data_IF_242883898668
#
_entry.id   IF_242883898668
#
_cell.length_a   1.000
_cell.length_b   1.000
_cell.length_c   1.000
_cell.angle_alpha   90.00
_cell.angle_beta   90.00
_cell.angle_gamma   90.00
#
_symmetry.space_group_name_H-M   'P 1'
#
loop_
_entity.id
_entity.type
_entity.pdbx_description
1 polymer ?
#
# COMPACT_ATOMS: atom_id res chain seq x y z
N UNK A 1 -57.03 21.45 -26.42
CA UNK A 1 -56.48 22.29 -27.46
C UNK A 1 -54.31 21.92 -27.62
N UNK A 2 -54.20 21.88 -28.83
CA UNK A 2 -53.12 20.87 -29.03
C UNK A 2 -52.00 22.44 -29.12
N UNK A 3 -50.61 22.40 -28.32
CA UNK A 3 -49.25 23.55 -28.79
C UNK A 3 -48.71 22.73 -29.44
N UNK A 4 -48.47 23.68 -30.81
CA UNK A 4 -47.81 23.23 -31.75
C UNK A 4 -46.26 23.18 -31.70
N UNK A 5 -45.55 21.97 -32.03
CA UNK A 5 -44.15 21.52 -32.63
C UNK A 5 -43.37 22.53 -33.48
N UNK A 6 -42.61 23.48 -33.17
CA UNK A 6 -41.81 24.34 -34.27
C UNK A 6 -40.78 23.63 -34.45
N UNK A 7 -40.48 23.10 -35.70
CA UNK A 7 -38.93 22.44 -36.05
C UNK A 7 -38.40 23.88 -36.71
N UNK A 8 -37.44 23.59 -36.66
CA UNK A 8 -36.28 24.69 -36.90
C UNK A 8 -35.21 23.36 -37.90
N UNK A 9 -35.47 23.91 -39.04
CA UNK A 9 -34.18 23.63 -40.12
C UNK A 9 -33.09 24.15 -40.16
N UNK A 10 -32.14 24.20 -39.68
CA UNK A 10 -30.34 24.22 -39.90
C UNK A 10 -29.78 23.69 -40.74
N UNK A 11 -29.92 24.49 -42.22
CA UNK A 11 -29.25 24.16 -43.44
C UNK A 11 -27.06 24.15 -42.99
N UNK A 12 -26.93 23.41 -43.49
CA UNK A 12 -25.65 22.75 -43.56
C UNK A 12 -24.87 23.51 -44.63
N UNK A 13 -23.90 24.39 -44.52
CA UNK A 13 -23.31 24.96 -45.74
C UNK A 13 -22.15 23.76 -46.34
N UNK A 14 -21.88 22.98 -46.80
CA UNK A 14 -20.60 21.99 -47.50
C UNK A 14 -19.77 23.22 -48.01
N UNK A 15 -18.55 23.24 -47.04
CA UNK A 15 -17.30 24.26 -47.55
C UNK A 15 -16.51 23.18 -48.29
N UNK A 16 -16.29 22.87 -49.47
CA UNK A 16 -14.63 22.22 -50.09
C UNK A 16 -13.97 22.87 -49.65
N UNK A 17 -12.80 22.57 -49.02
CA UNK A 17 -11.62 22.56 -48.89
C UNK A 17 -10.51 21.82 -49.83
N UNK A 18 -9.87 22.53 -50.91
CA UNK A 18 -9.29 22.15 -51.74
C UNK A 18 -7.61 21.84 -51.32
N UNK A 19 -7.30 20.46 -50.34
CA UNK A 19 -6.23 19.96 -50.16
C UNK A 19 -5.06 20.07 -51.56
N UNK A 20 -4.29 20.87 -51.75
CA UNK A 20 -3.15 20.35 -52.62
C UNK A 20 -2.32 19.15 -52.33
N UNK A 21 -2.16 18.01 -52.91
CA UNK A 21 -0.88 17.28 -52.30
C UNK A 21 0.42 17.92 -53.22
N UNK A 22 1.23 18.18 -52.48
CA UNK A 22 2.86 18.16 -52.71
C UNK A 22 3.38 16.83 -52.53
N UNK A 23 3.82 16.22 -53.66
CA UNK A 23 4.67 15.03 -53.90
C UNK A 23 5.44 14.85 -53.11
N UNK A 24 6.13 14.75 -51.93
CA UNK A 24 7.82 15.02 -51.32
C UNK A 24 8.09 13.59 -52.05
N UNK A 25 8.99 13.28 -52.91
CA UNK A 25 9.67 12.15 -53.48
C UNK A 25 10.92 12.09 -52.42
N UNK A 26 10.64 10.90 -51.42
CA UNK A 26 11.35 10.31 -50.55
C UNK A 26 12.69 9.39 -51.61
N UNK A 27 13.81 9.72 -51.34
CA UNK A 27 14.66 8.78 -51.81
C UNK A 27 14.67 7.93 -50.65
N UNK A 28 15.40 6.49 -51.19
CA UNK A 28 15.23 4.74 -50.29
C UNK A 28 16.32 4.28 -49.11
N UNK A 29 17.89 5.90 -49.05
CA UNK A 29 19.05 5.95 -48.61
C UNK A 29 19.28 5.94 -47.23
N UNK A 30 18.00 6.37 -46.83
CA UNK A 30 18.62 6.88 -45.24
C UNK A 30 17.79 5.57 -44.29
N UNK A 31 17.77 5.02 -43.84
CA UNK A 31 17.06 3.77 -43.20
C UNK A 31 18.03 3.19 -42.68
N UNK A 32 19.78 3.12 -43.35
CA UNK A 32 20.94 1.78 -42.99
C UNK A 32 21.62 2.98 -41.60
N UNK A 33 21.54 4.29 -42.15
CA UNK A 33 22.23 4.76 -41.24
C UNK A 33 21.70 5.36 -39.90
N UNK A 34 20.33 4.90 -39.77
CA UNK A 34 19.85 5.22 -38.11
C UNK A 34 19.98 3.72 -37.36
N UNK A 35 20.26 2.66 -38.04
CA UNK A 35 20.63 1.76 -36.91
C UNK A 35 21.73 1.62 -36.68
N UNK A 36 23.10 2.14 -36.73
CA UNK A 36 24.00 2.40 -36.48
C UNK A 36 24.10 3.05 -34.85
N UNK A 37 23.11 3.75 -34.69
CA UNK A 37 23.13 5.02 -33.32
C UNK A 37 22.35 4.60 -32.49
N UNK A 38 21.52 3.35 -32.38
CA UNK A 38 21.14 3.07 -31.20
C UNK A 38 22.57 2.43 -30.10
N UNK A 39 22.50 2.95 -29.23
CA UNK A 39 23.40 1.88 -28.23
C UNK A 39 23.10 0.82 -28.24
N UNK A 40 23.78 -0.10 -28.04
CA UNK A 40 23.67 -0.96 -27.09
C UNK A 40 22.58 -1.43 -26.07
N UNK A 41 21.19 -2.00 -26.16
CA UNK A 41 20.57 -1.89 -24.51
C UNK A 41 21.64 -2.79 -24.51
N UNK A 42 21.81 -2.19 -22.87
CA UNK A 42 22.08 -2.54 -21.72
C UNK A 42 21.19 -3.52 -21.66
N UNK A 43 20.99 -4.81 -21.32
CA UNK A 43 20.14 -5.67 -20.95
C UNK A 43 19.77 -5.47 -19.55
N UNK A 44 18.41 -4.60 -19.34
CA UNK A 44 18.19 -4.33 -18.21
C UNK A 44 18.25 -5.97 -17.37
N UNK A 45 18.95 -6.47 -16.70
CA UNK A 45 19.04 -7.70 -15.88
C UNK A 45 18.21 -7.51 -14.88
N UNK A 46 17.46 -8.53 -15.20
CA UNK A 46 16.20 -8.63 -14.16
C UNK A 46 17.21 -8.98 -12.91
N UNK A 47 16.68 -7.73 -12.16
CA UNK A 47 17.46 -7.88 -10.46
C UNK A 47 17.18 -9.15 -9.64
N UNK A 48 18.01 -9.79 -9.34
CA UNK A 48 17.29 -10.59 -8.95
C UNK A 48 16.22 -10.60 -7.16
N UNK A 49 15.49 -11.14 -7.33
CA UNK A 49 14.72 -10.74 -5.87
C UNK A 49 15.83 -10.22 -5.11
N UNK A 50 15.71 -9.25 -4.27
CA UNK A 50 16.67 -8.78 -2.94
C UNK A 50 16.27 -10.02 -2.14
N UNK A 51 17.79 -10.64 -1.93
CA UNK A 51 17.66 -11.06 -0.59
C UNK A 51 17.31 -10.15 0.57
N UNK A 52 16.41 -10.81 1.71
CA UNK A 52 16.08 -10.14 2.85
C UNK A 52 17.39 -10.19 3.23
N UNK A 53 17.32 -8.26 3.53
CA UNK A 53 19.17 -8.04 4.09
C UNK A 53 18.42 -8.32 5.71
N UNK A 54 19.88 -8.73 6.03
CA UNK A 54 20.42 -9.29 7.31
C UNK A 54 19.76 -8.05 8.27
N UNK A 55 19.83 -7.15 8.12
CA UNK A 55 20.00 -6.32 8.97
C UNK A 55 18.67 -4.85 8.91
N UNK A 56 17.81 -5.69 9.02
CA UNK A 56 16.14 -4.67 9.62
C UNK A 56 15.87 -3.40 7.96
N UNK A 57 16.15 -4.10 7.43
CA UNK A 57 16.19 -2.39 6.09
C UNK A 57 14.39 -3.14 5.37
N UNK A 58 13.60 -2.37 5.70
CA UNK A 58 12.39 -2.81 5.09
C UNK A 58 12.58 -2.73 3.44
N UNK A 59 11.87 -3.74 3.01
CA UNK A 59 11.36 -3.43 1.56
C UNK A 59 10.38 -2.54 1.10
N UNK A 60 10.93 -1.65 0.03
CA UNK A 60 9.67 -1.31 -0.81
C UNK A 60 8.51 -1.65 -1.33
N UNK A 61 8.60 -3.50 -0.72
CA UNK A 61 6.91 -4.07 -1.54
C UNK A 61 6.30 -4.11 0.55
N UNK A 62 7.07 -3.91 1.33
CA UNK A 62 6.44 -4.37 2.77
C UNK A 62 5.88 -2.63 3.18
N UNK A 63 6.95 -1.62 2.91
CA UNK A 63 6.67 -0.33 2.82
C UNK A 63 5.06 0.29 2.09
N UNK A 64 5.07 -0.28 1.01
CA UNK A 64 3.93 -0.15 0.45
C UNK A 64 2.61 -1.04 1.13
N UNK A 65 3.06 -2.30 1.51
CA UNK A 65 1.75 -2.72 2.16
C UNK A 65 1.61 -2.43 3.62
N UNK A 66 2.62 -1.49 4.31
CA UNK A 66 1.88 -0.91 5.82
C UNK A 66 1.24 0.56 5.42
N UNK A 67 1.66 1.33 4.44
CA UNK A 67 1.28 2.59 3.99
C UNK A 67 -0.26 2.02 3.50
N UNK A 68 -0.79 1.30 3.02
CA UNK A 68 -2.45 0.41 2.20
C UNK A 68 -2.91 0.02 3.82
N UNK A 69 -2.16 -0.75 4.42
CA UNK A 69 -2.87 -1.09 6.03
C UNK A 69 -3.42 0.29 6.32
N UNK A 70 -2.23 1.08 6.47
CA UNK A 70 -2.61 2.38 7.32
C UNK A 70 -3.67 3.51 6.64
N UNK A 71 -3.86 3.35 5.55
CA UNK A 71 -4.83 4.26 4.58
C UNK A 71 -6.35 3.76 4.58
N UNK A 72 -6.32 2.11 4.35
CA UNK A 72 -7.74 1.21 4.41
C UNK A 72 -8.30 1.14 6.21
N UNK A 73 -7.64 1.11 7.09
CA UNK A 73 -7.56 1.66 8.45
C UNK A 73 -8.27 2.64 8.77
N UNK A 74 -7.94 3.71 8.37
CA UNK A 74 -8.85 4.96 8.35
C UNK A 74 -9.49 5.51 7.25
N UNK A 75 -9.47 4.65 6.46
CA UNK A 75 -10.69 4.43 5.38
C UNK A 75 -11.90 4.15 5.99
N UNK A 76 -12.18 2.94 6.85
CA UNK A 76 -13.17 2.42 7.94
C UNK A 76 -13.65 3.20 8.90
N UNK A 77 -12.62 3.61 9.34
CA UNK A 77 -13.01 4.83 10.84
C UNK A 77 -13.57 6.12 10.27
N UNK A 78 -13.46 6.35 9.30
CA UNK A 78 -14.26 7.27 8.87
C UNK A 78 -15.35 7.18 8.39
N UNK A 79 -15.75 5.89 7.40
CA UNK A 79 -17.13 5.40 7.35
C UNK A 79 -17.88 5.28 8.52
N UNK A 80 -16.90 4.73 9.74
CA UNK A 80 -18.05 4.64 11.13
C UNK A 80 -18.17 5.88 11.43
N UNK A 81 -17.38 7.00 11.01
CA UNK A 81 -18.32 8.24 11.52
C UNK A 81 -16.73 8.51 13.09
N UNK A 82 -15.68 8.16 12.58
CA UNK A 82 -14.87 8.35 13.56
C UNK A 82 -13.21 9.29 13.15
N UNK A 83 -13.03 9.76 13.98
CA UNK A 83 -11.81 10.43 13.43
C UNK A 83 -10.57 9.64 13.05
N UNK A 84 -9.53 9.55 11.96
CA UNK A 84 -8.33 9.09 11.30
C UNK A 84 -7.56 9.12 12.69
N UNK A 85 -6.79 7.92 12.27
CA UNK A 85 -5.36 7.52 13.38
C UNK A 85 -4.71 8.26 12.44
N UNK A 86 -3.58 9.09 13.45
CA UNK A 86 -2.51 9.71 13.09
C UNK A 86 -0.83 8.82 12.74
N UNK A 87 -0.35 8.86 12.02
CA UNK A 87 0.64 8.05 11.75
C UNK A 87 1.99 8.22 13.21
N UNK A 88 2.07 7.41 13.66
CA UNK A 88 3.33 7.36 14.65
C UNK A 88 4.53 6.61 14.16
N UNK A 89 5.64 6.88 13.38
CA UNK A 89 6.78 6.96 13.09
C UNK A 89 7.81 5.25 13.90
N UNK A 90 7.67 6.05 15.20
CA UNK A 90 8.43 5.00 16.32
C UNK A 90 7.59 3.82 16.47
N UNK A 91 6.33 3.81 16.51
CA UNK A 91 5.01 2.67 17.06
C UNK A 91 5.46 1.91 15.99
N UNK A 92 5.54 2.73 14.08
CA UNK A 92 5.59 1.48 12.93
C UNK A 92 6.94 0.63 13.05
N UNK A 93 8.09 1.55 13.66
CA UNK A 93 8.72 0.22 13.99
C UNK A 93 9.13 -0.60 15.18
N UNK A 94 8.44 -0.32 15.98
CA UNK A 94 8.33 -1.60 17.26
C UNK A 94 7.62 -2.51 16.58
N UNK A 95 6.45 -2.52 15.45
CA UNK A 95 5.80 -2.82 14.85
C UNK A 95 6.49 -4.08 13.94
N UNK A 96 7.43 -3.47 13.11
CA UNK A 96 8.04 -3.91 12.50
C UNK A 96 8.81 -5.18 12.74
N UNK A 97 9.57 -4.72 14.04
CA UNK A 97 10.72 -5.39 14.56
C UNK A 97 9.70 -6.51 15.63
N UNK A 98 8.24 -6.36 15.56
CA UNK A 98 8.03 -7.40 16.42
C UNK A 98 7.16 -8.27 15.29
N UNK A 99 7.24 -8.24 13.99
CA UNK A 99 6.75 -8.94 12.83
C UNK A 99 8.05 -9.51 12.45
N UNK A 100 9.02 -8.71 12.24
CA UNK A 100 10.70 -9.63 12.22
C UNK A 100 10.61 -10.94 13.26
N UNK A 101 10.71 -10.53 14.59
CA UNK A 101 10.75 -11.36 15.26
C UNK A 101 9.89 -12.61 15.23
N UNK A 102 8.16 -12.45 15.22
CA UNK A 102 7.76 -13.75 14.68
C UNK A 102 8.10 -14.45 13.15
N UNK A 103 8.50 -14.37 12.36
CA UNK A 103 9.14 -14.50 11.20
C UNK A 103 9.94 -14.97 11.43
N UNK A 104 10.80 -14.69 12.10
CA UNK A 104 12.84 -15.27 12.26
C UNK A 104 12.48 -16.21 13.77
N UNK A 105 11.77 -15.91 14.54
CA UNK A 105 11.82 -17.08 15.70
C UNK A 105 10.79 -18.10 15.33
N UNK A 106 9.99 -17.85 14.55
CA UNK A 106 9.03 -19.19 13.75
C UNK A 106 7.92 -19.06 15.20
N UNK A 107 6.96 -17.97 15.90
CA UNK A 107 6.10 -18.11 16.61
C UNK A 107 5.23 -17.42 15.48
N UNK A 108 3.81 -17.44 16.46
CA UNK A 108 2.73 -16.16 15.94
C UNK A 108 2.05 -16.17 17.10
N UNK A 109 1.50 -14.92 18.21
CA UNK A 109 1.25 -14.39 19.08
C UNK A 109 1.23 -12.64 19.52
N UNK A 110 0.31 -12.66 20.34
CA UNK A 110 0.51 -10.81 21.11
C UNK A 110 1.98 -10.84 22.32
N UNK A 111 2.25 -12.45 22.85
CA UNK A 111 3.01 -12.72 23.91
C UNK A 111 4.50 -13.09 23.05
N UNK A 112 6.08 -12.91 22.70
CA UNK A 112 6.44 -13.79 22.49
C UNK A 112 7.00 -14.68 23.45
N UNK A 113 7.78 -15.59 22.80
CA UNK A 113 8.31 -16.94 23.19
C UNK A 113 8.99 -16.21 24.87
N UNK A 114 9.71 -14.95 24.69
CA UNK A 114 10.79 -14.31 25.90
C UNK A 114 9.61 -13.62 27.22
N UNK A 115 8.19 -13.74 26.92
CA UNK A 115 7.09 -12.98 27.55
C UNK A 115 6.98 -11.47 27.38
N UNK A 116 7.56 -10.77 26.50
CA UNK A 116 7.16 -9.39 26.60
C UNK A 116 5.68 -9.45 25.47
N UNK A 117 4.84 -8.61 26.06
CA UNK A 117 3.67 -8.57 25.73
C UNK A 117 3.32 -7.35 24.64
N UNK A 118 2.67 -6.42 24.10
CA UNK A 118 2.53 -5.32 23.10
C UNK A 118 3.35 -4.12 24.01
N UNK A 119 2.34 -3.67 25.42
CA UNK A 119 2.44 -2.38 26.72
C UNK A 119 3.83 -2.86 26.75
N UNK A 120 4.50 -3.99 27.19
CA UNK A 120 6.42 -3.74 27.22
C UNK A 120 6.86 -3.33 25.89
N UNK A 121 6.78 -4.17 24.95
CA UNK A 121 7.71 -3.60 23.82
C UNK A 121 7.20 -2.39 23.37
N UNK A 122 6.27 -1.39 23.59
CA UNK A 122 5.64 0.38 23.40
C UNK A 122 6.93 0.80 24.28
N UNK A 123 6.71 0.28 25.48
CA UNK A 123 7.73 1.03 26.89
C UNK A 123 9.21 0.69 26.83
N UNK A 124 9.88 -0.18 26.39
CA UNK A 124 11.39 -0.51 26.05
C UNK A 124 11.47 0.42 24.79
N UNK A 125 10.59 0.95 23.84
CA UNK A 125 10.84 2.13 22.63
C UNK A 125 10.79 3.39 23.19
N UNK A 126 10.25 3.50 24.23
CA UNK A 126 10.47 5.38 25.44
C UNK A 126 9.24 5.47 24.60
N UNK A 127 7.92 4.77 24.17
CA UNK A 127 7.08 5.69 23.80
C UNK A 127 5.71 5.71 25.19
N UNK A 128 5.58 6.63 25.01
CA UNK A 128 4.59 7.10 26.52
C UNK A 128 3.20 7.12 26.19
N UNK A 129 2.22 6.06 26.97
CA UNK A 129 1.01 5.94 26.01
C UNK A 129 0.07 5.82 27.59
N UNK A 130 -1.57 6.30 27.11
CA UNK A 130 -2.78 6.07 28.50
C UNK A 130 -3.45 4.70 27.94
N UNK A 131 -2.96 4.25 26.58
CA UNK A 131 -3.83 2.95 25.68
C UNK A 131 -2.88 2.56 25.18
N UNK A 132 -2.56 1.02 24.21
CA UNK A 132 -2.24 0.39 24.15
C UNK A 132 -2.80 -0.68 23.13
N UNK A 133 -3.07 -0.99 22.21
CA UNK A 133 -3.79 -2.35 21.42
C UNK A 133 -3.04 -2.75 20.29
N UNK A 134 -2.87 -4.08 19.83
CA UNK A 134 -2.34 -4.64 18.57
C UNK A 134 -3.62 -6.01 17.93
N UNK A 135 -2.90 -5.51 16.71
CA UNK A 135 -3.44 -6.17 15.67
C UNK A 135 -2.59 -7.41 15.15
N UNK A 136 -2.49 -8.66 14.98
CA UNK A 136 -1.74 -9.33 14.25
C UNK A 136 -2.04 -9.93 12.94
N UNK A 137 -2.00 -10.43 11.84
CA UNK A 137 -2.01 -11.17 10.87
C UNK A 137 -0.89 -11.89 10.78
N UNK A 138 -1.37 -13.03 9.69
CA UNK A 138 -0.35 -13.90 9.16
C UNK A 138 -1.02 -14.50 7.60
N UNK A 139 0.06 -14.18 6.53
CA UNK A 139 -0.53 -15.13 5.49
C UNK A 139 0.77 -15.61 4.26
N UNK A 140 0.52 -17.12 3.98
CA UNK A 140 1.28 -17.16 3.03
C UNK A 140 0.70 -17.91 1.99
N UNK A 141 1.92 -17.44 0.57
CA UNK A 141 1.52 -17.32 -0.79
C UNK A 141 0.03 -17.05 -0.96
N UNK A 142 -0.14 -15.80 -0.31
CA UNK A 142 -1.23 -14.71 -0.60
C UNK A 142 -0.67 -13.61 -1.62
N UNK A 143 -1.35 -13.28 -3.03
CA UNK A 143 -1.05 -12.74 -3.51
C UNK A 143 -1.06 -11.18 -3.45
N UNK A 144 -2.32 -10.77 -2.46
CA UNK A 144 -2.53 -9.09 -1.82
C UNK A 144 -2.62 -9.59 -0.77
N UNK A 145 -1.45 -9.54 0.62
CA UNK A 145 -1.45 -10.19 1.78
C UNK A 145 -2.20 -8.93 2.36
N UNK A 146 -1.81 -7.36 2.21
CA UNK A 146 -2.52 -6.62 2.96
C UNK A 146 -3.99 -6.01 3.14
N UNK A 147 -4.92 -5.99 2.01
CA UNK A 147 -6.46 -6.20 1.95
C UNK A 147 -6.61 -7.49 2.82
N UNK A 148 -5.83 -8.60 2.18
CA UNK A 148 -6.71 -10.39 3.17
C UNK A 148 -6.32 -9.76 5.06
N UNK A 149 -5.11 -8.94 5.49
CA UNK A 149 -4.89 -8.62 6.77
C UNK A 149 -6.20 -7.81 7.84
N UNK A 150 -6.42 -6.57 6.54
CA UNK A 150 -7.62 -6.14 7.18
C UNK A 150 -8.58 -6.19 7.43
N UNK A 151 -9.41 -6.71 5.65
CA UNK A 151 -10.76 -8.09 6.24
C UNK A 151 -10.39 -8.84 7.73
N UNK A 152 -9.75 -9.66 7.30
CA UNK A 152 -9.40 -11.07 8.31
C UNK A 152 -9.83 -9.57 9.87
N UNK A 153 -8.82 -8.77 10.52
CA UNK A 153 -9.40 -8.20 11.56
C UNK A 153 -10.55 -7.35 11.35
N UNK A 154 -11.34 -6.87 10.34
CA UNK A 154 -12.60 -6.23 10.53
C UNK A 154 -13.37 -7.83 10.75
N UNK A 155 -13.67 -8.71 10.37
CA UNK A 155 -14.53 -10.27 10.69
C UNK A 155 -13.83 -10.55 12.04
N UNK A 156 -13.10 -10.20 12.70
CA UNK A 156 -12.52 -10.77 13.98
C UNK A 156 -13.17 -9.75 14.92
N UNK A 157 -14.08 -9.88 15.86
CA UNK A 157 -14.39 -8.96 16.68
C UNK A 157 -13.63 -8.27 17.44
N UNK A 158 -12.47 -8.81 18.11
CA UNK A 158 -11.17 -8.43 18.82
C UNK A 158 -10.38 -7.22 18.25
N UNK A 159 -10.24 -7.95 17.00
CA UNK A 159 -9.14 -7.24 16.11
C UNK A 159 -10.30 -5.95 15.66
N UNK A 160 -11.57 -5.61 15.19
CA UNK A 160 -12.19 -4.99 15.12
C UNK A 160 -12.47 -3.94 15.40
N UNK A 161 -12.54 -4.26 17.33
CA UNK A 161 -12.74 -3.46 18.26
C UNK A 161 -11.51 -2.36 18.47
N UNK A 162 -9.97 -3.21 18.31
CA UNK A 162 -9.33 -2.28 18.15
C UNK A 162 -9.10 -1.07 17.25
N UNK A 163 -9.37 -1.61 15.61
CA UNK A 163 -9.79 -0.78 15.10
C UNK A 163 -10.80 0.49 14.91
N UNK A 164 -11.76 -0.06 16.00
CA UNK A 164 -13.06 1.18 15.78
C UNK A 164 -13.40 1.85 17.30
N UNK A 165 -12.21 2.01 17.86
CA UNK A 165 -11.77 2.20 19.47
C UNK A 165 -11.81 4.18 19.27
N UNK A 166 -12.67 4.61 19.55
CA UNK A 166 -12.22 6.26 19.34
C UNK A 166 -11.51 6.33 20.47
N UNK A 167 -10.74 5.97 20.96
CA UNK A 167 -9.81 5.98 22.38
C UNK A 167 -8.33 6.05 21.73
N UNK A 168 -8.48 5.47 20.66
CA UNK A 168 -7.04 5.44 19.71
C UNK A 168 -7.14 6.51 19.13
N UNK A 169 -5.55 7.32 19.08
CA UNK A 169 -5.33 8.55 18.21
C UNK A 169 -4.67 8.70 17.29
N UNK A 170 -3.59 7.26 17.66
CA UNK A 170 -2.65 7.12 16.84
C UNK A 170 -2.04 5.54 16.52
N UNK A 171 -1.48 5.26 15.13
CA UNK A 171 -1.30 3.69 15.16
C UNK A 171 0.22 3.96 14.51
N UNK A 172 0.73 2.77 14.25
CA UNK A 172 1.96 2.23 13.34
C UNK A 172 1.64 1.33 13.19
N UNK A 173 1.63 0.66 11.91
CA UNK A 173 1.88 -0.63 10.97
C UNK A 173 3.37 -1.26 10.64
N UNK A 174 3.64 -2.12 10.78
CA UNK A 174 4.45 -3.20 10.82
C UNK A 174 5.12 -4.40 10.03
N UNK A 175 5.55 -4.65 8.95
CA UNK A 175 4.81 -5.86 7.89
C UNK A 175 6.67 -6.57 7.72
N UNK A 176 6.69 -7.68 8.00
CA UNK A 176 7.71 -8.66 7.41
C UNK A 176 7.51 -9.82 6.50
N UNK A 177 8.63 -9.84 5.98
CA UNK A 177 8.07 -11.40 5.11
C UNK A 177 9.70 -11.82 5.02
N UNK A 178 8.97 -13.35 4.86
CA UNK A 178 9.94 -14.59 5.42
C UNK A 178 9.54 -15.48 4.27
N UNK A 179 10.36 -15.80 3.15
CA UNK A 179 10.37 -16.43 1.81
C UNK A 179 8.14 -16.28 1.40
N UNK A 180 7.53 -16.84 1.36
CA UNK A 180 6.12 -16.37 0.86
C UNK A 180 5.25 -16.26 2.22
N UNK A 181 5.37 -16.17 2.93
CA UNK A 181 5.04 -15.67 4.29
C UNK A 181 5.22 -14.06 4.88
N UNK A 182 3.73 -13.48 4.98
CA UNK A 182 4.02 -12.39 5.40
C UNK A 182 3.55 -12.25 6.83
N UNK A 183 4.47 -11.18 7.76
CA UNK A 183 3.54 -10.80 8.79
C UNK A 183 3.38 -9.81 9.32
N UNK A 184 1.75 -9.16 10.18
CA UNK A 184 1.41 -8.36 9.78
C UNK A 184 1.37 -7.87 11.80
N UNK A 185 1.88 -6.66 11.74
CA UNK A 185 1.58 -6.18 13.32
C UNK A 185 0.80 -4.95 12.82
N UNK A 186 -0.29 -4.44 13.80
CA UNK A 186 -1.07 -2.86 13.84
C UNK A 186 -0.78 -2.48 15.49
N UNK A 187 -0.04 -1.51 15.91
CA UNK A 187 -0.04 -1.02 16.78
C UNK A 187 -0.72 0.18 17.22
N UNK A 188 -1.80 0.40 17.92
CA UNK A 188 -2.87 1.17 18.36
C UNK A 188 -2.52 1.92 19.61
N UNK A 189 -2.46 3.31 19.68
CA UNK A 189 -2.19 4.14 20.41
C UNK A 189 -2.89 5.27 20.98
N UNK A 190 -2.49 5.71 22.78
CA UNK A 190 -3.45 6.82 23.00
C UNK A 190 -1.78 7.66 23.06
N UNK A 191 -1.61 8.22 22.91
CA UNK A 191 -0.64 8.97 24.21
C UNK A 191 -1.26 9.85 25.36
N UNK A 192 -0.27 9.93 26.57
CA UNK A 192 -0.82 10.32 27.29
C UNK A 192 -0.98 12.06 27.68
#
# INVERSE_FOLDING_TARGET
>A
MPFAKRFIHIRQAIGFVAVALALVSCEPTDLEQLVERIPPVTRIGREPPAEPDAAGAQSSATAAMETLVYERINEIRQQEGLNALQPNGPLAQVARQYSQRMATENFFGHVSPTGDAPAQRVSEANILYAMVGENLFTSTNAPDPAPLAVQGWMDSPGHRENILRSGFTETGVGVWQRGSTYYFTQLFLRPL
#
